data_IF_244232849374
#
_entry.id   IF_244232849374
#
_cell.length_a   1.000
_cell.length_b   1.000
_cell.length_c   1.000
_cell.angle_alpha   90.00
_cell.angle_beta   90.00
_cell.angle_gamma   90.00
#
_symmetry.space_group_name_H-M   'P 1'
#
loop_
_entity.id
_entity.type
_entity.pdbx_description
1 polymer ?
#
# COMPACT_ATOMS: atom_id res chain seq x y z
N UNK A 1 12.32 -38.79 -43.42
CA UNK A 1 13.41 -38.34 -42.46
C UNK A 1 13.28 -36.97 -42.75
N UNK A 2 12.86 -36.15 -41.61
CA UNK A 2 13.25 -34.69 -41.40
C UNK A 2 12.55 -33.61 -42.39
N UNK A 3 11.61 -32.71 -41.57
CA UNK A 3 12.04 -31.52 -40.55
C UNK A 3 10.30 -31.50 -40.00
N UNK A 4 10.33 -31.74 -38.63
CA UNK A 4 9.20 -31.19 -37.48
C UNK A 4 9.91 -29.95 -37.54
N UNK A 5 8.88 -28.65 -37.56
CA UNK A 5 8.99 -27.69 -36.77
C UNK A 5 7.46 -26.78 -37.28
N UNK A 6 6.63 -26.99 -36.59
CA UNK A 6 5.67 -26.19 -36.42
C UNK A 6 5.46 -25.77 -35.07
N UNK A 7 6.17 -24.12 -35.36
CA UNK A 7 6.16 -23.35 -33.62
C UNK A 7 4.88 -22.73 -33.77
N UNK A 8 4.02 -23.36 -33.22
CA UNK A 8 2.86 -22.81 -32.52
C UNK A 8 3.19 -21.55 -31.47
N UNK A 9 2.72 -20.60 -31.92
CA UNK A 9 2.76 -19.22 -31.43
C UNK A 9 2.48 -19.31 -29.43
N UNK A 10 3.37 -19.40 -28.73
CA UNK A 10 2.88 -18.75 -27.05
C UNK A 10 2.55 -17.16 -27.45
N UNK A 11 1.32 -17.15 -27.51
CA UNK A 11 1.15 -15.47 -27.20
C UNK A 11 0.98 -14.80 -25.75
N UNK A 12 1.84 -14.39 -25.34
CA UNK A 12 2.25 -14.08 -23.84
C UNK A 12 1.50 -12.76 -23.76
N UNK A 13 -0.11 -12.79 -22.77
CA UNK A 13 -0.55 -11.81 -22.29
C UNK A 13 0.18 -10.78 -21.54
N UNK A 14 0.79 -9.86 -22.26
CA UNK A 14 1.63 -8.95 -21.49
C UNK A 14 0.46 -8.35 -20.48
N UNK A 15 0.37 -8.51 -19.49
CA UNK A 15 -0.61 -7.58 -18.00
C UNK A 15 -0.30 -6.29 -18.36
N UNK A 16 -1.11 -5.06 -19.02
CA UNK A 16 -0.82 -4.46 -18.68
C UNK A 16 -1.00 -3.62 -16.94
N UNK A 17 0.29 -4.03 -16.21
CA UNK A 17 0.32 -3.01 -14.92
C UNK A 17 -0.24 -1.57 -15.71
N UNK A 18 -1.69 -0.94 -15.07
CA UNK A 18 -2.62 0.49 -14.79
C UNK A 18 -1.33 0.52 -13.59
N UNK A 19 -0.37 1.57 -13.96
CA UNK A 19 0.39 2.62 -13.10
C UNK A 19 -1.15 3.47 -11.99
N UNK A 20 -1.05 2.92 -11.07
CA UNK A 20 -1.76 3.47 -9.93
C UNK A 20 -1.08 4.60 -9.30
N UNK A 21 -1.98 5.55 -9.30
CA UNK A 21 -1.29 7.12 -9.05
C UNK A 21 -1.85 7.63 -7.54
N UNK A 22 -1.55 7.36 -6.45
CA UNK A 22 -2.08 7.83 -5.08
C UNK A 22 -1.67 9.41 -5.24
N UNK A 23 -2.82 9.59 -4.92
CA UNK A 23 -2.84 11.41 -4.45
C UNK A 23 -2.96 11.50 -3.17
N UNK A 24 -1.81 12.26 -2.82
CA UNK A 24 -1.62 13.08 -1.31
C UNK A 24 -2.27 14.56 -0.99
N UNK A 25 -2.73 14.66 0.06
CA UNK A 25 -3.76 15.51 0.61
C UNK A 25 -2.87 15.64 2.19
N UNK A 26 -2.40 17.06 2.54
CA UNK A 26 -1.86 17.13 3.64
C UNK A 26 -0.16 17.19 3.92
N UNK A 27 -0.16 17.72 4.77
CA UNK A 27 1.53 17.46 5.57
C UNK A 27 2.19 15.99 5.64
N UNK A 28 3.65 15.49 5.53
CA UNK A 28 4.05 14.55 5.91
C UNK A 28 3.79 13.81 7.59
N UNK A 29 2.99 14.57 8.05
CA UNK A 29 2.75 14.35 10.08
C UNK A 29 1.35 13.93 9.48
N UNK A 30 0.59 14.11 8.53
CA UNK A 30 -0.56 13.19 8.45
C UNK A 30 -1.62 13.96 7.51
N UNK A 31 -1.47 12.89 6.31
CA UNK A 31 -1.77 13.03 4.98
C UNK A 31 -2.95 11.98 4.73
N UNK A 32 -3.65 12.40 3.64
CA UNK A 32 -4.77 11.32 3.15
C UNK A 32 -4.67 10.39 1.96
N UNK A 33 -4.49 9.45 1.87
CA UNK A 33 -4.86 8.90 0.43
C UNK A 33 -5.76 8.13 -0.31
N UNK A 34 -5.95 8.59 -1.34
CA UNK A 34 -7.82 8.08 -2.32
C UNK A 34 -7.22 6.72 -2.87
N UNK A 35 -8.21 5.29 -2.71
CA UNK A 35 -7.69 4.35 -3.19
C UNK A 35 -8.33 4.34 -4.72
N UNK A 36 -7.68 4.71 -6.46
CA UNK A 36 -7.88 5.28 -7.37
C UNK A 36 -7.74 3.91 -7.90
N UNK A 37 -7.51 2.75 -7.31
CA UNK A 37 -7.31 1.64 -8.23
C UNK A 37 -8.28 0.87 -8.90
N UNK A 38 -9.47 1.21 -8.95
CA UNK A 38 -10.67 0.45 -9.22
C UNK A 38 -11.20 -0.85 -8.18
N UNK A 39 -10.45 -1.11 -7.71
CA UNK A 39 -10.75 -2.51 -6.64
C UNK A 39 -10.49 -2.01 -5.59
N UNK A 40 -10.86 -2.88 -4.31
CA UNK A 40 -10.57 -3.15 -2.71
C UNK A 40 -9.38 -2.89 -2.73
N UNK A 41 -8.23 -2.08 -2.13
CA UNK A 41 -7.43 -2.06 -1.79
C UNK A 41 -7.65 -2.07 0.11
N UNK A 42 -6.18 -3.30 0.07
CA UNK A 42 -6.34 -4.11 1.36
C UNK A 42 -4.92 -3.31 2.66
N UNK A 43 -4.48 -2.26 2.18
CA UNK A 43 -3.10 -1.83 2.78
C UNK A 43 -2.49 -0.84 1.61
N UNK A 44 -1.76 -0.17 2.23
CA UNK A 44 -0.79 0.85 1.47
C UNK A 44 0.44 0.66 2.51
N UNK A 45 1.82 1.13 1.73
CA UNK A 45 2.91 1.34 1.75
C UNK A 45 3.05 2.87 1.66
N UNK A 46 4.38 3.59 2.74
CA UNK A 46 4.91 4.66 2.46
C UNK A 46 6.44 4.19 3.34
N UNK A 47 6.87 4.85 1.58
CA UNK A 47 8.96 4.63 1.89
C UNK A 47 9.17 6.13 2.54
N UNK A 48 10.24 6.23 3.51
CA UNK A 48 10.62 7.47 3.95
C UNK A 48 12.19 7.24 3.55
N UNK A 49 13.26 8.03 2.59
CA UNK A 49 14.28 8.27 2.56
C UNK A 49 14.92 8.60 3.51
N UNK A 50 16.63 8.64 4.08
CA UNK A 50 17.26 9.22 4.55
C UNK A 50 17.44 8.73 5.90
N UNK A 51 16.31 8.17 6.57
CA UNK A 51 16.18 8.03 7.57
C UNK A 51 16.04 6.15 8.17
N UNK A 52 15.77 5.39 9.40
CA UNK A 52 15.60 4.76 9.71
C UNK A 52 14.97 4.07 10.91
N UNK A 53 13.79 3.12 10.96
CA UNK A 53 12.80 3.04 11.65
C UNK A 53 12.86 3.53 13.31
N UNK A 54 14.31 3.54 13.79
CA UNK A 54 14.92 4.04 15.23
C UNK A 54 14.58 5.39 15.08
N UNK A 55 14.12 6.33 13.83
CA UNK A 55 14.48 7.54 14.23
C UNK A 55 12.98 7.73 13.56
N UNK A 56 12.05 7.39 13.91
CA UNK A 56 10.47 7.23 14.13
C UNK A 56 10.20 7.27 15.45
N UNK A 57 9.55 8.44 15.67
CA UNK A 57 9.17 8.70 17.38
C UNK A 57 7.87 7.98 17.22
N UNK A 58 7.07 7.67 16.15
CA UNK A 58 5.98 7.49 16.23
C UNK A 58 4.82 7.03 14.85
N UNK A 59 4.16 5.87 15.15
CA UNK A 59 3.10 5.83 13.94
C UNK A 59 1.89 5.81 14.25
N UNK A 60 0.95 6.03 13.28
CA UNK A 60 -0.36 5.98 13.74
C UNK A 60 -0.76 4.82 13.75
N UNK A 61 -1.92 4.47 14.65
CA UNK A 61 -2.41 3.31 14.90
C UNK A 61 -1.52 1.61 15.59
N UNK A 62 -0.26 1.94 16.13
CA UNK A 62 0.91 1.61 16.72
C UNK A 62 0.19 1.67 18.55
N UNK A 63 0.88 0.51 19.12
CA UNK A 63 0.70 0.20 20.48
C UNK A 63 0.84 1.05 21.23
N UNK A 64 2.33 1.50 21.16
CA UNK A 64 2.85 2.85 21.49
C UNK A 64 2.35 4.17 21.49
N UNK A 65 1.11 4.61 20.50
CA UNK A 65 0.40 5.73 20.37
C UNK A 65 -0.64 5.28 19.38
N UNK A 66 -1.65 5.50 20.17
CA UNK A 66 -3.09 5.36 19.00
C UNK A 66 -3.53 4.08 18.90
N UNK A 67 -3.39 2.92 19.99
CA UNK A 67 -3.78 1.43 19.73
C UNK A 67 -4.75 1.63 18.95
N UNK A 68 -5.15 0.67 17.57
CA UNK A 68 -6.23 0.29 17.05
C UNK A 68 -7.03 1.01 16.16
N UNK A 69 -6.43 2.60 16.45
CA UNK A 69 -6.74 3.18 15.75
C UNK A 69 -6.75 3.48 14.49
N UNK A 70 -6.61 2.43 13.45
CA UNK A 70 -6.00 2.52 12.38
C UNK A 70 -7.32 1.51 11.30
N UNK A 71 -7.59 1.36 10.31
CA UNK A 71 -8.37 0.67 9.55
C UNK A 71 -7.68 -1.09 9.19
N UNK A 72 -6.62 -0.94 9.02
CA UNK A 72 -5.91 -2.35 9.02
C UNK A 72 -5.08 -2.93 10.15
N UNK A 73 -4.55 -3.66 10.07
CA UNK A 73 -3.55 -4.28 11.43
C UNK A 73 -2.71 -2.89 11.66
N UNK A 74 -1.67 -2.61 12.98
CA UNK A 74 -1.40 -2.06 13.34
C UNK A 74 0.44 -1.91 12.50
N UNK A 75 0.42 -1.38 12.01
CA UNK A 75 1.81 -0.74 11.08
C UNK A 75 3.58 -1.25 11.72
N UNK A 76 4.01 -2.14 10.41
CA UNK A 76 5.07 -2.37 10.64
C UNK A 76 6.00 -1.25 9.74
N UNK A 77 7.13 -1.15 10.38
CA UNK A 77 7.83 -0.46 9.95
C UNK A 77 9.79 -1.21 9.21
N UNK A 78 10.03 -1.56 8.20
CA UNK A 78 11.15 -2.17 7.67
C UNK A 78 12.41 -1.71 7.18
N UNK A 79 13.36 -1.19 7.46
CA UNK A 79 14.81 -1.07 7.30
C UNK A 79 15.13 -1.10 5.74
N UNK A 80 15.24 -0.62 4.89
CA UNK A 80 16.36 -0.87 3.31
C UNK A 80 17.36 0.04 2.88
N UNK A 81 17.51 -0.36 1.72
CA UNK A 81 18.74 0.45 1.73
C UNK A 81 18.34 0.17 -0.11
N UNK A 82 18.61 0.86 -0.86
CA UNK A 82 18.46 1.22 -2.68
C UNK A 82 19.87 1.88 -3.10
N UNK A 83 19.66 2.48 -4.48
CA UNK A 83 20.98 3.12 -4.86
C UNK A 83 21.03 4.86 -4.01
N UNK A 84 19.54 5.37 -3.82
CA UNK A 84 19.18 6.57 -2.64
C UNK A 84 19.57 6.64 -1.46
N UNK A 85 20.15 5.60 -0.98
CA UNK A 85 20.32 5.16 0.31
C UNK A 85 19.51 4.72 1.42
N UNK A 86 19.91 4.82 2.47
CA UNK A 86 18.97 4.13 3.43
C UNK A 86 17.39 4.40 3.06
N UNK A 87 16.55 3.77 3.58
CA UNK A 87 14.78 3.96 3.83
C UNK A 87 14.30 3.13 4.90
N UNK A 88 13.36 3.24 5.10
CA UNK A 88 12.23 2.63 6.23
C UNK A 88 11.22 2.84 5.37
N UNK A 89 10.43 1.78 5.10
CA UNK A 89 9.34 0.71 4.20
C UNK A 89 8.15 1.13 5.69
N UNK A 90 7.06 1.69 5.70
CA UNK A 90 6.23 1.35 6.74
C UNK A 90 4.71 1.57 6.14
N UNK A 91 4.01 -0.19 6.75
CA UNK A 91 3.50 -0.56 6.08
C UNK A 91 1.88 -0.83 6.78
N UNK A 92 0.80 -0.70 6.50
CA UNK A 92 -0.53 -0.62 6.54
C UNK A 92 -1.01 -1.36 5.98
N UNK A 93 -1.37 -3.14 6.41
CA UNK A 93 -2.07 -3.79 5.94
C UNK A 93 -2.86 -4.91 6.25
N UNK A 94 -4.19 -5.52 5.77
CA UNK A 94 -5.10 -6.22 6.21
C UNK A 94 -4.70 -7.54 6.65
N UNK A 95 -5.25 -8.49 7.42
CA UNK A 95 -4.82 -9.70 7.62
C UNK A 95 -5.30 -10.60 5.96
N UNK A 96 -4.82 -11.23 5.43
CA UNK A 96 -5.41 -12.48 4.68
C UNK A 96 -5.36 -13.54 4.52
N UNK A 97 -6.63 -14.34 4.89
CA UNK A 97 -7.24 -15.98 5.26
C UNK A 97 -7.02 -16.57 4.06
N UNK A 98 -6.02 -17.00 3.96
CA UNK A 98 -5.62 -18.15 2.85
C UNK A 98 -6.20 -18.97 2.19
N UNK A 99 -6.88 -19.44 3.63
CA UNK A 99 -8.14 -20.94 3.53
C UNK A 99 -8.94 -20.12 3.00
N UNK A 100 -10.08 -19.13 3.49
CA UNK A 100 -11.17 -18.47 3.03
C UNK A 100 -10.93 -17.63 1.69
N UNK A 101 -9.59 -17.28 1.42
CA UNK A 101 -9.48 -16.39 0.62
C UNK A 101 -10.10 -15.12 0.60
N UNK A 102 -10.00 -14.54 1.89
CA UNK A 102 -10.73 -13.35 1.86
C UNK A 102 -9.61 -11.88 2.82
N UNK A 103 -10.03 -11.15 3.00
CA UNK A 103 -9.20 -9.99 3.87
C UNK A 103 -10.13 -9.36 4.96
N UNK A 104 -8.93 -9.11 6.36
CA UNK A 104 -9.92 -8.81 6.89
C UNK A 104 -10.29 -7.46 7.20
N UNK A 105 -10.12 -6.45 6.09
CA UNK A 105 -10.59 -5.18 5.78
C UNK A 105 -10.74 -4.71 4.40
N UNK A 106 -11.05 -3.74 3.78
CA UNK A 106 -10.59 -2.96 2.54
C UNK A 106 -11.38 -1.52 2.59
N UNK A 107 -10.27 -0.93 1.65
CA UNK A 107 -10.23 0.35 1.51
C UNK A 107 -11.23 0.07 -0.15
N UNK A 108 -13.00 0.78 -0.18
CA UNK A 108 -13.47 0.59 -1.67
C UNK A 108 -12.65 1.45 -2.96
N UNK A 109 -12.77 1.54 -3.66
CA UNK A 109 -11.98 2.48 -4.67
C UNK A 109 -13.20 3.30 -5.03
N UNK A 110 -12.52 4.41 -5.03
CA UNK A 110 -13.49 6.18 -5.23
C UNK A 110 -12.86 7.11 -4.94
N UNK A 111 -13.47 8.37 -5.67
CA UNK A 111 -12.49 9.42 -5.16
C UNK A 111 -13.28 10.08 -4.34
N UNK A 112 -12.27 11.07 -3.64
CA UNK A 112 -12.64 11.67 -2.56
C UNK A 112 -13.74 13.31 -3.08
N UNK A 113 -15.16 13.85 -2.33
CA UNK A 113 -15.44 14.67 -3.25
C UNK A 113 -15.81 15.66 -2.69
N UNK A 114 -14.50 15.76 -1.63
CA UNK A 114 -13.51 17.02 -1.25
C UNK A 114 -12.24 16.77 -0.77
N UNK A 115 -11.43 17.68 -1.39
CA UNK A 115 -10.15 18.00 -0.97
C UNK A 115 -9.98 17.31 0.82
N UNK A 116 -9.73 16.63 1.82
CA UNK A 116 -10.17 16.83 2.87
C UNK A 116 -9.28 17.21 3.67
N UNK A 117 -9.33 18.79 4.59
CA UNK A 117 -8.49 19.19 5.29
C UNK A 117 -8.31 18.75 6.55
N UNK A 118 -9.26 17.63 6.68
CA UNK A 118 -9.47 17.46 8.17
C UNK A 118 -9.59 15.45 8.59
N UNK A 119 -8.66 15.07 8.53
CA UNK A 119 -8.40 13.69 8.23
C UNK A 119 -9.07 12.74 10.15
N UNK A 120 -10.41 13.78 10.32
CA UNK A 120 -11.15 13.09 11.45
C UNK A 120 -11.75 12.01 10.40
N UNK A 121 -11.49 10.56 11.18
CA UNK A 121 -12.66 9.61 10.84
C UNK A 121 -13.73 9.80 10.99
N UNK A 122 -14.71 9.74 10.38
CA UNK A 122 -16.38 9.29 10.79
C UNK A 122 -15.90 8.10 10.99
N UNK A 123 -16.57 7.54 12.10
CA UNK A 123 -16.50 6.25 12.71
C UNK A 123 -17.11 4.99 11.68
#
# INVERSE_FOLDING_TARGET
>A
MMCIIKLLQATALMAISLSAFATTFGPVENFDVVNDTGTPAHGFHIRLHGIQDTDISSLFGAANRWPGMVRYNPPTAVNGSDANGVYVDVIYQAAYDSVNKTWSAGTPSGTLPVAPTDSCWPG
#
